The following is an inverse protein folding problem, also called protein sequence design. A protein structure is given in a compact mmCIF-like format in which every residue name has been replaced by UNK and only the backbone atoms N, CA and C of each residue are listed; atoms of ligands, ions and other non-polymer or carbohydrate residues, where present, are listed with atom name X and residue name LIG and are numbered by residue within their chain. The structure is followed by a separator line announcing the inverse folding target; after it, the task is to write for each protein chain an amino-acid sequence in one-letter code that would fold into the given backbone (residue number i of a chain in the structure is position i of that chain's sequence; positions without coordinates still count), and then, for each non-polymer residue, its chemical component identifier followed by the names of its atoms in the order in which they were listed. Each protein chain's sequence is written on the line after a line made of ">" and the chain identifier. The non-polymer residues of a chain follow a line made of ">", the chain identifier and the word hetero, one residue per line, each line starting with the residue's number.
data_IF_519548826543
#
_entry.id   IF_519548826543
#
_cell.length_a   1.000
_cell.length_b   1.000
_cell.length_c   1.000
_cell.angle_alpha   90.00
_cell.angle_beta   90.00
_cell.angle_gamma   90.00
#
_symmetry.space_group_name_H-M   'P 1'
#
loop_
_entity.id
_entity.type
_entity.pdbx_description
1 polymer ?
#
# COMPACT_ATOMS: atom_id res chain seq x y z
N UNK A 1 12.24 10.36 26.34
CA UNK A 1 10.73 10.49 25.22
C UNK A 1 10.80 10.90 24.11
N UNK A 2 10.47 10.11 23.13
CA UNK A 2 10.36 11.26 21.88
C UNK A 2 8.70 12.00 21.96
N UNK A 3 9.74 13.09 21.53
CA UNK A 3 8.29 14.89 21.60
C UNK A 3 7.99 14.71 20.04
N UNK A 4 6.99 14.15 19.72
CA UNK A 4 6.24 14.40 18.39
C UNK A 4 5.88 15.81 18.25
N UNK A 5 5.54 16.78 19.08
CA UNK A 5 5.68 17.88 19.09
C UNK A 5 6.80 19.06 18.61
N UNK A 6 8.11 18.55 19.05
CA UNK A 6 9.05 19.28 19.36
C UNK A 6 9.58 18.44 17.90
N UNK A 7 9.76 17.73 17.36
CA UNK A 7 9.90 17.26 16.27
C UNK A 7 9.10 17.99 15.34
N UNK A 8 7.60 17.81 14.99
CA UNK A 8 6.95 18.58 13.90
C UNK A 8 7.50 20.03 13.64
N UNK A 9 7.93 20.87 14.63
CA UNK A 9 8.15 22.11 14.91
C UNK A 9 9.64 22.18 13.54
N UNK A 10 10.52 21.53 14.71
CA UNK A 10 11.86 21.89 13.76
C UNK A 10 11.99 20.93 12.54
N UNK A 11 10.99 19.99 12.34
CA UNK A 11 11.45 19.32 10.75
C UNK A 11 10.21 20.30 10.04
N UNK A 12 9.54 21.10 10.03
CA UNK A 12 8.65 21.99 9.74
C UNK A 12 9.65 23.10 9.54
N UNK A 13 10.58 23.84 10.50
CA UNK A 13 11.59 25.24 10.33
C UNK A 13 12.52 24.95 9.32
N UNK A 14 13.31 23.37 9.35
CA UNK A 14 14.32 22.64 8.66
C UNK A 14 13.59 22.63 7.12
N UNK A 15 12.69 22.25 6.93
CA UNK A 15 11.49 21.77 5.38
C UNK A 15 11.38 23.19 4.71
N UNK A 16 11.09 24.12 5.38
CA UNK A 16 10.72 25.84 5.31
C UNK A 16 12.32 26.11 4.57
N UNK A 17 13.65 26.21 5.02
CA UNK A 17 15.00 26.38 4.94
C UNK A 17 15.39 25.44 3.74
N UNK A 18 15.48 24.34 3.51
CA UNK A 18 15.63 23.19 3.23
C UNK A 18 15.28 22.82 1.32
N UNK A 19 13.75 22.99 1.79
CA UNK A 19 12.61 22.99 0.23
C UNK A 19 12.35 23.79 -0.58
N UNK A 20 12.69 24.50 -1.20
CA UNK A 20 12.83 25.66 -2.17
C UNK A 20 12.36 25.32 -3.36
N UNK A 21 11.26 26.41 -3.80
CA UNK A 21 10.73 25.72 -5.06
C UNK A 21 9.64 24.67 -5.44
N UNK A 22 9.20 23.92 -5.90
CA UNK A 22 8.17 23.65 -6.35
C UNK A 22 8.69 22.15 -6.44
N UNK A 23 7.93 21.31 -5.36
CA UNK A 23 8.48 19.82 -4.36
C UNK A 23 7.52 19.03 -5.03
N UNK A 24 7.06 17.84 -5.49
CA UNK A 24 6.55 16.28 -5.29
C UNK A 24 6.70 15.02 -4.63
N UNK A 25 5.92 14.88 -4.35
CA UNK A 25 5.15 13.46 -3.49
C UNK A 25 4.28 12.18 -4.10
N UNK A 26 5.33 11.34 -3.90
CA UNK A 26 3.97 9.86 -4.22
C UNK A 26 3.62 9.89 -2.88
N UNK A 27 2.21 10.28 -2.77
CA UNK A 27 0.87 9.60 -1.54
C UNK A 27 0.26 8.56 -2.15
N UNK A 28 0.95 7.58 -1.63
CA UNK A 28 0.92 6.21 -1.36
C UNK A 28 -0.49 5.80 -0.27
N UNK A 29 -1.38 6.65 0.55
CA UNK A 29 -2.06 6.45 1.42
C UNK A 29 -1.26 5.82 2.67
N UNK A 30 -0.28 5.24 2.78
CA UNK A 30 0.31 5.12 3.80
C UNK A 30 0.64 5.94 4.76
N UNK A 31 1.38 5.35 6.21
CA UNK A 31 1.17 5.91 7.36
C UNK A 31 2.77 6.99 6.90
N UNK A 32 3.74 6.68 6.65
CA UNK A 32 4.77 7.31 6.29
C UNK A 32 4.84 8.39 5.31
N UNK A 33 4.42 8.21 3.90
CA UNK A 33 4.11 9.25 2.33
C UNK A 33 2.99 10.33 3.28
N UNK A 34 1.98 9.53 3.84
CA UNK A 34 1.26 10.70 4.36
C UNK A 34 1.58 11.63 5.45
N UNK A 35 2.52 11.18 6.12
CA UNK A 35 2.86 11.97 7.24
C UNK A 35 3.67 13.09 6.91
N UNK A 36 4.29 12.68 6.12
CA UNK A 36 5.50 13.43 4.77
C UNK A 36 4.75 14.20 4.37
N UNK A 37 3.78 14.42 3.64
CA UNK A 37 2.77 15.13 3.04
C UNK A 37 2.29 16.10 4.10
N UNK A 38 1.38 16.02 5.05
CA UNK A 38 1.30 16.66 6.05
C UNK A 38 2.31 17.56 6.64
N UNK A 39 3.48 16.90 6.77
CA UNK A 39 4.50 17.68 7.87
C UNK A 39 5.07 18.82 6.63
N UNK A 40 5.39 18.06 5.39
CA UNK A 40 5.96 19.35 4.42
C UNK A 40 4.94 20.28 3.77
N UNK A 41 3.84 19.59 3.94
CA UNK A 41 2.75 20.47 3.36
C UNK A 41 2.43 21.91 4.45
N UNK A 42 2.66 21.47 5.18
CA UNK A 42 2.57 22.70 6.64
C UNK A 42 3.89 23.57 6.23
N UNK A 43 4.75 23.25 5.98
CA UNK A 43 5.80 23.55 5.96
C UNK A 43 6.05 24.69 4.23
N UNK A 44 5.79 24.40 3.36
CA UNK A 44 5.80 24.75 2.33
C UNK A 44 4.56 25.05 1.43
N UNK A 45 3.29 24.70 1.94
CA UNK A 45 2.01 25.03 1.42
C UNK A 45 2.34 24.63 -0.09
N UNK A 46 1.16 25.40 -0.95
CA UNK A 46 1.08 25.18 -2.21
C UNK A 46 2.10 24.63 -2.87
N UNK A 47 3.08 24.85 -2.75
CA UNK A 47 4.24 24.45 -3.52
C UNK A 47 4.77 22.93 -3.04
N UNK A 48 4.53 22.12 -2.42
CA UNK A 48 4.31 20.93 -2.51
C UNK A 48 2.99 19.98 -3.27
N UNK A 49 3.35 19.16 -4.49
CA UNK A 49 2.24 18.57 -5.33
C UNK A 49 2.16 17.33 -4.71
N UNK A 50 1.17 16.72 -3.78
CA UNK A 50 0.90 15.13 -3.47
C UNK A 50 0.31 14.68 -4.57
N UNK A 51 1.01 13.56 -5.32
CA UNK A 51 0.12 12.88 -5.94
C UNK A 51 -0.21 11.71 -6.20
N UNK A 52 -1.20 11.05 -5.94
CA UNK A 52 -1.74 10.09 -5.68
C UNK A 52 -1.98 9.23 -7.15
N UNK A 53 -1.54 8.09 -6.84
CA UNK A 53 -1.87 7.42 -8.27
C UNK A 53 -2.67 6.10 -8.10
N UNK A 54 -3.87 6.15 -8.34
CA UNK A 54 -4.76 5.17 -8.84
C UNK A 54 -4.64 4.05 -9.83
N UNK A 55 -3.85 2.80 -9.30
CA UNK A 55 -3.32 1.60 -10.11
C UNK A 55 -4.23 0.85 -10.89
N UNK A 56 -5.75 1.14 -10.15
CA UNK A 56 -6.89 -0.09 -10.04
C UNK A 56 -6.10 -1.59 -9.28
N UNK A 57 -5.69 -1.23 -8.73
CA UNK A 57 -4.99 -2.18 -7.64
C UNK A 57 -5.15 -1.98 -6.13
N UNK A 58 -6.03 -0.51 -5.65
CA UNK A 58 -5.92 -0.54 -4.47
C UNK A 58 -7.16 -1.13 -3.74
N UNK A 59 -7.12 -1.35 -2.38
CA UNK A 59 -8.66 -1.81 -1.47
C UNK A 59 -9.63 -1.28 -1.88
N UNK A 60 -10.81 -1.92 -1.39
CA UNK A 60 -12.05 -1.48 -1.54
C UNK A 60 -12.23 -0.25 -1.31
N UNK A 61 -12.71 0.93 -2.31
CA UNK A 61 -13.30 2.19 -1.50
C UNK A 61 -11.49 2.98 -0.94
N UNK A 62 -10.19 2.61 -1.53
CA UNK A 62 -9.09 3.26 -1.02
C UNK A 62 -9.17 4.27 -1.62
N UNK A 63 -8.82 4.32 -3.10
CA UNK A 63 -8.92 5.95 -3.51
C UNK A 63 -9.72 6.67 -3.33
N UNK A 64 -11.26 6.61 -3.37
CA UNK A 64 -12.17 8.03 -3.27
C UNK A 64 -11.56 8.16 -1.50
N UNK A 65 -11.01 7.39 -0.31
CA UNK A 65 -10.92 7.55 0.79
C UNK A 65 -10.03 8.32 1.21
N UNK A 66 -8.77 8.11 0.39
CA UNK A 66 -7.41 9.14 0.58
C UNK A 66 -7.90 10.18 -0.17
N UNK A 67 -8.56 10.46 -1.48
CA UNK A 67 -9.18 11.55 -1.75
C UNK A 67 -9.79 12.30 -0.61
N UNK A 68 -10.44 12.23 -0.08
CA UNK A 68 -11.50 12.63 0.79
C UNK A 68 -10.84 13.38 1.50
N UNK A 69 -9.90 12.15 2.04
CA UNK A 69 -8.75 12.68 3.06
C UNK A 69 -7.56 13.96 2.94
N UNK A 70 -7.33 13.80 1.74
CA UNK A 70 -6.14 14.77 1.70
C UNK A 70 -6.64 16.01 0.49
N UNK A 71 -7.56 15.85 -0.15
CA UNK A 71 -8.05 16.84 -1.46
C UNK A 71 -7.72 18.61 -0.51
N UNK A 72 -8.13 18.56 1.03
CA UNK A 72 -8.79 19.95 1.48
C UNK A 72 -7.31 20.15 2.27
N UNK A 73 -6.49 18.79 2.39
CA UNK A 73 -5.56 19.60 3.38
C UNK A 73 -4.52 19.64 2.80
N UNK A 74 -4.32 19.34 1.42
CA UNK A 74 -2.71 19.56 0.87
C UNK A 74 -3.18 19.81 -0.54
N UNK A 75 -2.03 19.90 -1.67
CA UNK A 75 -2.18 20.19 -2.71
C UNK A 75 -2.26 18.52 -3.40
N UNK A 76 -3.06 18.00 -3.94
CA UNK A 76 -3.44 17.13 -4.36
C UNK A 76 -3.62 16.82 -5.36
N UNK A 77 -2.86 15.95 -5.99
CA UNK A 77 -3.34 15.64 -7.16
C UNK A 77 -3.60 14.12 -7.58
N UNK A 78 -4.91 13.75 -8.39
CA UNK A 78 -5.53 12.12 -8.79
C UNK A 78 -5.28 11.60 -9.70
N UNK A 79 -4.07 11.00 -9.84
CA UNK A 79 -3.72 10.28 -11.23
C UNK A 79 -4.68 8.93 -11.71
N UNK A 80 -5.90 9.20 -12.07
CA UNK A 80 -6.23 7.94 -12.83
C UNK A 80 -5.64 7.00 -13.37
N UNK A 81 -5.19 5.90 -13.49
CA UNK A 81 -4.08 5.41 -14.41
C UNK A 81 -4.22 3.66 -14.22
N UNK A 82 -5.79 3.28 -13.86
CA UNK A 82 -6.32 1.57 -13.57
C UNK A 82 -5.76 1.17 -14.97
N UNK A 83 -6.57 2.22 -16.31
CA UNK A 83 -6.36 1.44 -17.98
C UNK A 83 -4.75 0.70 -17.87
N UNK A 84 -3.70 2.30 -17.76
CA UNK A 84 -2.28 2.13 -18.11
C UNK A 84 -1.77 0.52 -17.41
N UNK A 85 -2.32 0.38 -16.15
CA UNK A 85 -1.70 -0.56 -15.34
C UNK A 85 -2.15 -2.25 -15.88
N UNK A 86 -3.69 -2.19 -16.61
CA UNK A 86 -4.19 -3.08 -16.58
C UNK A 86 -3.50 -3.44 -17.87
N UNK A 87 -3.67 -2.93 -18.95
CA UNK A 87 -3.24 -3.03 -20.18
C UNK A 87 -1.45 -3.42 -20.29
N UNK A 88 -0.80 -2.67 -19.51
CA UNK A 88 0.74 -3.35 -19.35
C UNK A 88 0.82 -4.87 -18.37
N UNK A 89 -0.32 -5.49 -17.73
CA UNK A 89 -0.65 -6.76 -17.16
C UNK A 89 -1.03 -7.55 -18.14
N UNK A 90 -1.20 -7.37 -19.31
CA UNK A 90 -2.02 -8.19 -20.11
C UNK A 90 -1.28 -9.33 -20.33
N UNK A 91 -1.97 -11.28 -19.97
CA UNK A 91 -0.77 -11.70 -20.02
C UNK A 91 0.36 -12.42 -19.57
N UNK A 92 0.30 -11.14 -18.55
CA UNK A 92 1.83 -11.41 -17.47
C UNK A 92 1.31 -12.07 -16.16
N UNK A 93 2.06 -13.43 -16.26
CA UNK A 93 1.59 -13.96 -14.63
C UNK A 93 2.68 -14.24 -13.82
N UNK A 94 3.67 -14.10 -14.38
CA UNK A 94 5.69 -14.24 -13.50
C UNK A 94 5.27 -13.00 -12.24
N UNK A 95 5.59 -13.17 -11.28
CA UNK A 95 5.37 -12.41 -10.07
C UNK A 95 6.52 -11.41 -10.39
N UNK A 96 7.83 -11.45 -10.50
CA UNK A 96 8.90 -9.98 -10.67
C UNK A 96 8.19 -9.84 -11.75
N UNK A 97 7.92 -10.15 -13.14
CA UNK A 97 7.71 -10.00 -13.92
C UNK A 97 6.45 -8.38 -13.50
N UNK A 98 5.43 -8.93 -13.14
CA UNK A 98 4.36 -8.02 -12.67
C UNK A 98 4.90 -6.53 -11.99
N UNK A 99 5.64 -7.13 -10.58
CA UNK A 99 6.32 -6.13 -9.71
C UNK A 99 7.38 -5.23 -10.75
N UNK A 100 8.17 -5.68 -11.45
CA UNK A 100 8.96 -4.79 -12.58
C UNK A 100 8.38 -3.50 -13.49
N UNK A 101 6.68 -4.24 -13.66
CA UNK A 101 5.88 -3.10 -14.84
C UNK A 101 5.42 -2.49 -14.50
N UNK A 102 4.69 -3.27 -12.99
CA UNK A 102 3.88 -1.97 -11.69
C UNK A 102 5.15 -1.21 -11.34
N UNK A 103 6.25 -1.11 -10.96
CA UNK A 103 7.00 -0.16 -10.79
C UNK A 103 7.52 0.62 -11.68
N UNK A 104 7.72 0.30 -13.23
CA UNK A 104 7.96 1.19 -14.03
C UNK A 104 7.00 1.93 -14.21
N UNK A 105 5.52 1.51 -14.53
CA UNK A 105 4.55 2.36 -15.17
C UNK A 105 4.41 3.46 -13.77
N UNK A 106 4.64 3.41 -12.57
CA UNK A 106 4.82 3.89 -11.29
C UNK A 106 5.70 5.33 -11.70
N UNK A 107 6.29 5.16 -11.75
CA UNK A 107 7.97 6.09 -11.69
C UNK A 107 7.56 7.07 -13.26
N UNK A 108 6.71 6.23 -14.53
CA UNK A 108 6.88 6.91 -15.35
C UNK A 108 5.64 8.45 -15.24
N UNK A 109 4.79 7.47 -14.62
CA UNK A 109 3.57 8.63 -14.22
C UNK A 109 4.15 9.97 -13.29
N UNK A 110 4.95 9.40 -11.77
CA UNK A 110 5.61 10.03 -11.14
C UNK A 110 6.27 11.11 -11.87
N UNK A 111 6.90 10.70 -12.98
CA UNK A 111 7.84 11.57 -13.93
C UNK A 111 6.79 12.56 -14.53
N UNK A 112 6.23 12.01 -15.05
CA UNK A 112 5.11 12.96 -15.67
C UNK A 112 4.37 14.11 -15.01
N UNK A 113 4.13 13.49 -14.06
CA UNK A 113 3.64 15.21 -12.73
C UNK A 113 5.10 16.09 -12.24
N UNK A 114 5.92 15.05 -12.18
CA UNK A 114 7.21 16.03 -11.77
C UNK A 114 7.51 17.10 -12.98
N UNK A 115 7.42 17.11 -13.80
CA UNK A 115 7.93 17.52 -14.93
C UNK A 115 6.58 18.70 -14.98
N UNK A 116 5.34 18.37 -15.49
CA UNK A 116 4.33 19.04 -15.33
C UNK A 116 4.42 20.34 -14.07
N UNK A 117 5.09 20.06 -13.25
CA UNK A 117 4.97 21.18 -12.08
C UNK A 117 6.74 21.87 -11.66
N UNK A 118 7.12 21.19 -12.76
CA UNK A 118 8.51 21.36 -12.89
C UNK A 118 9.62 21.59 -11.35
N UNK A 119 9.21 20.61 -10.69
CA UNK A 119 9.61 20.24 -9.33
C UNK A 119 11.00 19.83 -9.31
N UNK A 120 11.68 20.42 -8.39
CA UNK A 120 12.75 20.49 -7.52
C UNK A 120 13.46 19.62 -6.82
N UNK A 121 12.52 19.47 -5.98
CA UNK A 121 12.04 18.51 -4.79
C UNK A 121 11.59 17.38 -4.77
N UNK A 122 12.26 15.98 -4.21
CA UNK A 122 11.15 14.84 -4.46
C UNK A 122 11.59 14.35 -2.64
N UNK A 123 10.14 14.18 -2.19
CA UNK A 123 9.59 14.26 -0.73
C UNK A 123 9.67 12.30 -0.73
N UNK A 124 10.06 11.77 0.13
CA UNK A 124 10.14 10.50 0.54
C UNK A 124 9.76 10.04 1.76
N UNK A 125 9.27 8.71 1.93
CA UNK A 125 8.91 8.57 3.51
C UNK A 125 9.89 7.22 3.66
N UNK A 126 10.94 7.74 3.35
CA UNK A 126 11.94 6.71 4.14
C UNK A 126 12.10 7.03 5.75
N UNK A 127 11.91 5.62 6.56
CA UNK A 127 12.43 6.10 7.77
C UNK A 127 13.39 4.83 8.27
N UNK A 128 14.24 4.68 9.29
CA UNK A 128 15.18 4.56 10.06
C UNK A 128 15.61 2.77 9.81
N UNK A 129 14.00 1.88 9.88
CA UNK A 129 14.90 0.60 9.06
C UNK A 129 14.92 0.06 7.90
N UNK A 130 14.68 1.26 7.36
CA UNK A 130 14.58 1.13 5.22
C UNK A 130 16.35 1.34 5.03
N UNK A 131 16.54 2.49 5.61
CA UNK A 131 17.79 3.10 5.42
C UNK A 131 19.01 1.43 6.17
N UNK A 132 18.97 1.23 7.19
CA UNK A 132 19.46 0.39 7.82
C UNK A 132 19.69 -0.96 7.55
N UNK A 133 18.32 -0.92 6.88
CA UNK A 133 18.67 -2.69 5.83
C UNK A 133 19.27 -2.76 4.64
N UNK A 134 19.34 -1.34 4.28
CA UNK A 134 20.05 -1.08 2.37
C UNK A 134 21.48 -1.30 3.16
N UNK A 135 21.99 -0.34 4.17
CA UNK A 135 23.78 -0.21 4.17
C UNK A 135 24.42 -1.37 3.64
N UNK A 136 23.92 -2.84 3.32
CA UNK A 136 24.93 -3.51 2.00
C UNK A 136 25.26 -2.97 0.92
N UNK A 137 24.17 -1.89 0.43
CA UNK A 137 24.29 -1.34 -1.24
C UNK A 137 24.44 0.09 -1.55
N UNK A 138 24.56 0.70 -0.70
CA UNK A 138 23.97 2.12 -0.64
C UNK A 138 25.07 3.10 -1.58
N UNK A 139 25.02 3.46 -2.31
CA UNK A 139 25.89 4.50 -3.23
C UNK A 139 24.53 5.70 -2.31
N UNK A 140 25.02 6.69 -1.36
CA UNK A 140 24.33 8.37 -1.08
C UNK A 140 23.97 8.82 -2.08
N UNK A 141 22.93 8.66 -2.90
CA UNK A 141 22.57 9.66 -3.82
C UNK A 141 21.66 10.45 -3.11
N UNK A 142 21.98 11.72 -3.12
CA UNK A 142 21.12 13.14 -2.69
C UNK A 142 20.46 13.16 -4.15
N UNK A 143 20.37 12.49 -4.79
CA UNK A 143 19.21 12.86 -6.26
C UNK A 143 19.47 12.13 -7.03
N UNK A 144 17.74 12.46 -7.17
CA UNK A 144 17.25 10.98 -7.78
C UNK A 144 17.11 11.55 -9.57
N UNK A 145 17.83 11.07 -10.46
CA UNK A 145 18.05 11.17 -11.76
C UNK A 145 16.54 10.59 -12.74
N UNK A 146 15.38 11.43 -13.61
CA UNK A 146 14.44 11.00 -14.02
C UNK A 146 15.16 10.72 -15.45
N UNK A 147 14.23 9.87 -16.01
CA UNK A 147 14.28 9.27 -17.95
C UNK A 147 14.19 10.84 -18.15
N UNK A 148 13.53 12.20 -18.16
CA UNK A 148 13.54 12.98 -19.00
C UNK A 148 15.09 13.60 -18.58
N UNK A 149 16.03 13.19 -18.11
CA UNK A 149 17.19 14.09 -17.68
C UNK A 149 17.03 14.98 -16.68
N UNK A 150 15.94 15.14 -16.20
CA UNK A 150 15.45 16.11 -14.92
C UNK A 150 16.14 15.46 -13.38
N UNK A 151 16.85 16.18 -12.66
CA UNK A 151 17.05 15.72 -11.18
C UNK A 151 16.21 16.60 -10.51
N UNK A 152 15.76 15.68 -9.13
CA UNK A 152 15.37 15.79 -8.50
C UNK A 152 16.20 15.62 -7.35
N UNK A 153 16.35 16.75 -6.26
CA UNK A 153 17.08 16.57 -5.08
C UNK A 153 15.91 15.88 -4.01
N UNK A 154 16.68 15.18 -3.51
CA UNK A 154 15.82 13.48 -2.67
C UNK A 154 15.69 14.88 -1.09
N UNK A 155 14.22 14.84 -0.16
CA UNK A 155 14.42 15.07 0.89
C UNK A 155 13.07 14.17 1.54
N UNK A 156 14.32 13.68 2.72
CA UNK A 156 13.60 12.29 3.55
C UNK A 156 13.30 13.02 4.75
N UNK A 157 11.96 13.56 5.70
CA UNK A 157 11.77 14.39 6.89
C UNK A 157 11.84 13.30 8.11
N UNK A 158 11.35 12.17 7.45
CA UNK A 158 11.38 10.79 8.70
C UNK A 158 12.38 10.22 8.60
N UNK A 159 13.55 10.05 8.00
CA UNK A 159 14.92 9.21 7.77
C UNK A 159 15.17 8.34 9.16
N UNK A 160 14.96 9.30 10.49
CA UNK A 160 15.54 8.77 11.47
C UNK A 160 14.94 8.68 12.63
N UNK A 161 12.80 8.45 11.96
CA UNK A 161 12.61 7.69 12.76
C UNK A 161 12.12 6.45 12.50
N UNK A 162 11.59 5.56 13.48
CA UNK A 162 11.26 4.61 14.05
C UNK A 162 9.65 4.49 13.54
N UNK A 163 9.21 3.47 12.99
CA UNK A 163 7.21 3.35 12.52
C UNK A 163 6.78 3.52 13.87
N UNK A 164 6.56 3.40 14.96
CA UNK A 164 6.04 3.74 16.68
C UNK A 164 6.16 5.63 16.21
N UNK A 165 7.08 6.12 16.23
CA UNK A 165 7.36 7.31 16.04
C UNK A 165 6.54 8.10 15.49
N UNK A 166 6.78 7.35 14.00
CA UNK A 166 5.91 8.06 12.89
C UNK A 166 4.50 8.30 13.33
N UNK A 167 3.98 7.43 13.81
CA UNK A 167 2.07 6.90 13.78
C UNK A 167 2.39 8.07 15.11
N UNK A 168 3.09 8.63 16.11
CA UNK A 168 2.88 9.44 17.04
C UNK A 168 2.85 10.84 16.44
N UNK A 169 3.81 10.98 15.00
CA UNK A 169 4.18 11.92 14.27
C UNK A 169 2.51 12.51 13.47
N UNK A 170 2.22 11.31 13.41
CA UNK A 170 0.93 10.86 12.03
C UNK A 170 -0.31 11.71 13.38
N UNK A 171 0.06 11.11 14.31
CA UNK A 171 -1.70 11.53 15.05
C UNK A 171 -1.63 13.15 15.70
N UNK A 172 -0.06 13.35 15.93
CA UNK A 172 -0.27 14.65 16.35
C UNK A 172 -0.19 15.89 14.79
N UNK A 173 -0.15 15.64 13.85
CA UNK A 173 -0.41 16.27 12.83
C UNK A 173 -2.12 16.04 12.36
N UNK A 174 -2.67 15.32 12.67
CA UNK A 174 -4.19 14.89 12.90
C UNK A 174 -4.89 13.96 11.33
N UNK A 175 -3.34 13.53 11.33
CA UNK A 175 -4.02 12.10 10.26
C UNK A 175 -5.06 10.91 11.73
N UNK A 176 -5.78 10.28 10.68
CA UNK A 176 -6.78 9.23 11.61
C UNK A 176 -5.89 8.43 11.88
N UNK A 177 -6.65 7.21 12.89
CA UNK A 177 -6.69 5.85 12.80
C UNK A 177 -6.39 5.26 11.72
N UNK A 178 -7.44 5.49 10.89
CA UNK A 178 -7.54 4.64 9.77
C UNK A 178 -5.97 4.72 8.67
N UNK A 179 -5.58 5.88 9.02
CA UNK A 179 -4.08 6.60 8.64
C UNK A 179 -3.10 5.71 9.60
N UNK A 180 -2.61 6.28 10.38
CA UNK A 180 -2.27 6.07 11.17
C UNK A 180 -1.40 4.63 11.88
N UNK A 181 -2.91 3.54 12.05
CA UNK A 181 -2.92 1.73 12.33
C UNK A 181 -2.99 1.75 11.46
N UNK A 182 -2.48 1.54 9.88
CA UNK A 182 -3.34 0.97 9.02
C UNK A 182 -2.11 -0.32 8.48
N UNK A 183 -2.92 -1.34 8.38
CA UNK A 183 -1.98 -2.67 8.29
C UNK A 183 -1.43 -2.61 6.88
N UNK A 184 -0.23 -3.18 6.62
CA UNK A 184 0.72 -3.26 5.67
C UNK A 184 0.20 -3.44 4.27
N UNK A 185 0.53 -2.77 3.54
CA UNK A 185 -0.36 -3.16 1.81
C UNK A 185 1.28 -2.98 1.32
N UNK A 186 1.05 -4.25 0.22
CA UNK A 186 2.49 -4.28 -0.63
C UNK A 186 2.39 -3.28 -1.87
N UNK A 187 3.53 -2.49 -2.19
CA UNK A 187 4.05 -1.54 -3.43
C UNK A 187 2.85 -2.02 -4.86
N UNK A 188 3.12 -3.11 -5.48
CA UNK A 188 2.20 -3.63 -6.78
C UNK A 188 0.53 -3.42 -6.28
N UNK A 189 -0.12 -3.55 -4.86
CA UNK A 189 -1.07 -3.58 -4.48
C UNK A 189 -1.76 -5.46 -4.36
N UNK A 190 -3.30 -5.39 -5.15
CA UNK A 190 -3.85 -6.46 -5.15
C UNK A 190 -3.49 -7.26 -6.06
N UNK A 191 -2.96 -6.73 -7.19
CA UNK A 191 -1.92 -7.49 -8.67
C UNK A 191 -1.19 -8.47 -8.25
N UNK A 192 -0.43 -8.39 -6.99
CA UNK A 192 0.69 -9.80 -6.51
C UNK A 192 -0.62 -10.95 -5.17
N UNK A 193 -1.75 -10.50 -5.62
CA UNK A 193 -2.77 -11.51 -4.87
C UNK A 193 -3.31 -12.03 -5.53
N UNK A 194 -3.79 -11.88 -6.81
CA UNK A 194 -3.68 -12.75 -7.99
C UNK A 194 -2.89 -13.94 -8.39
N UNK A 195 -2.75 -14.96 -8.32
CA UNK A 195 -2.11 -15.64 -9.17
C UNK A 195 -2.36 -16.31 -9.76
N UNK A 196 -2.07 -15.38 -11.07
CA UNK A 196 -2.43 -15.60 -12.89
C UNK A 196 -2.18 -14.37 -13.59
N UNK A 197 -2.47 -14.21 -14.38
CA UNK A 197 -2.73 -13.23 -15.28
C UNK A 197 -3.87 -12.36 -14.28
N UNK A 198 -3.42 -10.96 -14.48
CA UNK A 198 -4.18 -9.55 -13.83
C UNK A 198 -5.19 -9.22 -14.76
N UNK A 199 -6.74 -9.27 -14.26
CA UNK A 199 -7.51 -8.72 -14.85
C UNK A 199 -8.62 -7.84 -14.01
N UNK A 200 -9.46 -7.02 -14.44
CA UNK A 200 -10.57 -6.71 -13.32
C UNK A 200 -11.34 -7.06 -12.99
N UNK A 201 -11.73 -8.49 -13.52
CA UNK A 201 -12.52 -9.52 -12.72
C UNK A 201 -11.89 -9.98 -11.53
N UNK A 202 -10.74 -10.81 -11.75
CA UNK A 202 -9.89 -11.22 -10.98
C UNK A 202 -9.62 -10.27 -9.99
N UNK A 203 -9.44 -9.14 -9.65
CA UNK A 203 -8.94 -8.09 -9.01
C UNK A 203 -10.12 -7.60 -8.05
N UNK A 204 -11.30 -7.78 -8.92
CA UNK A 204 -12.46 -7.07 -8.38
C UNK A 204 -12.75 -8.09 -7.07
N UNK A 205 -13.18 -9.68 -7.48
CA UNK A 205 -13.00 -10.74 -6.69
C UNK A 205 -11.97 -10.70 -5.80
N UNK A 206 -10.74 -10.34 -5.72
CA UNK A 206 -10.06 -10.60 -4.44
C UNK A 206 -10.07 -9.24 -3.71
N UNK A 207 -10.47 -8.04 -4.19
CA UNK A 207 -10.65 -6.88 -3.48
C UNK A 207 -11.97 -6.93 -2.43
N UNK A 208 -13.20 -7.96 -3.09
CA UNK A 208 -13.90 -7.90 -2.45
C UNK A 208 -13.76 -8.93 -0.76
N UNK A 209 -13.53 -10.28 -1.32
CA UNK A 209 -12.83 -11.07 -0.81
C UNK A 209 -11.51 -10.37 0.32
N UNK A 210 -11.18 -9.59 0.58
CA UNK A 210 -9.58 -9.08 1.01
C UNK A 210 -10.76 -8.01 2.13
N UNK A 211 -11.83 -7.00 1.10
CA UNK A 211 -12.62 -6.63 2.34
C UNK A 211 -13.44 -7.15 3.47
N UNK A 212 -13.94 -8.00 3.37
CA UNK A 212 -15.08 -9.12 4.16
C UNK A 212 -13.83 -9.63 4.99
N UNK A 213 -12.71 -10.00 4.71
CA UNK A 213 -11.61 -10.67 5.93
C UNK A 213 -10.99 -9.69 7.34
N UNK A 214 -10.85 -7.97 6.36
CA UNK A 214 -10.66 -7.76 6.96
C UNK A 214 -11.60 -7.24 7.87
N UNK A 215 -12.63 -6.82 7.72
CA UNK A 215 -14.13 -6.84 8.16
C UNK A 215 -14.52 -7.55 9.46
N UNK A 216 -13.92 -8.83 8.94
CA UNK A 216 -14.73 -9.88 10.46
C UNK A 216 -13.40 -10.08 10.95
N UNK A 217 -11.88 -9.68 10.56
CA UNK A 217 -11.08 -9.43 11.65
C UNK A 217 -11.33 -8.49 12.61
N UNK A 218 -11.59 -7.43 11.77
CA UNK A 218 -11.83 -5.91 12.76
C UNK A 218 -12.94 -6.43 13.97
N UNK A 219 -14.15 -6.67 13.37
CA UNK A 219 -15.59 -6.85 14.53
C UNK A 219 -14.80 -7.85 15.17
N UNK A 220 -13.99 -8.37 15.30
CA UNK A 220 -13.43 -10.03 16.55
C UNK A 220 -12.53 -8.92 17.31
N UNK A 221 -12.13 -7.96 17.43
CA UNK A 221 -11.25 -7.06 17.84
C UNK A 221 -10.15 -7.75 17.87
N UNK A 222 -9.42 -8.97 17.13
CA UNK A 222 -8.06 -9.31 17.08
C UNK A 222 -6.88 -8.45 16.59
N UNK A 223 -5.52 -8.23 17.37
CA UNK A 223 -4.70 -7.83 16.71
C UNK A 223 -3.66 -8.65 15.68
N UNK A 224 -3.93 -8.90 14.51
CA UNK A 224 -3.04 -9.20 13.54
C UNK A 224 -1.88 -8.10 12.93
N UNK A 225 -0.81 -8.35 12.61
CA UNK A 225 0.50 -7.68 11.47
C UNK A 225 -0.37 -7.55 10.04
N UNK A 226 -1.14 -8.51 10.13
CA UNK A 226 -1.86 -8.66 8.08
C UNK A 226 -3.35 -9.65 8.40
N UNK A 227 -3.86 -9.05 7.59
CA UNK A 227 -4.72 -10.11 7.05
C UNK A 227 -5.37 -9.79 5.83
N UNK A 228 -5.43 -10.58 5.20
CA UNK A 228 -5.57 -10.11 3.24
C UNK A 228 -6.40 -11.60 2.88
N UNK A 229 -6.99 -11.50 1.38
CA UNK A 229 -7.22 -12.84 0.60
C UNK A 229 -6.88 -12.64 -0.71
N UNK A 230 -6.53 -14.10 -1.00
CA UNK A 230 -5.65 -14.26 -1.97
C UNK A 230 -6.40 -15.08 -3.32
N UNK A 231 -6.45 -14.33 -4.51
CA UNK A 231 -6.71 -15.63 -5.21
C UNK A 231 -6.24 -16.39 -6.04
N UNK A 232 -6.23 -17.98 -5.77
CA UNK A 232 -5.56 -18.71 -6.30
C UNK A 232 -5.47 -19.24 -7.89
N UNK A 233 -4.82 -20.00 -8.31
CA UNK A 233 -4.71 -20.61 -9.87
C UNK A 233 -5.56 -21.20 -9.91
N UNK A 234 -6.41 -20.99 -10.69
CA UNK A 234 -7.84 -22.02 -11.34
C UNK A 234 -8.43 -22.30 -10.41
N UNK A 235 -9.71 -22.91 -10.91
CA UNK A 235 -11.16 -23.45 -10.64
C UNK A 235 -11.25 -24.66 -10.06
N UNK A 236 -12.18 -24.22 -8.68
CA UNK A 236 -12.58 -25.86 -8.04
C UNK A 236 -14.16 -25.78 -8.28
N UNK A 237 -14.73 -26.92 -8.68
CA UNK A 237 -15.91 -28.00 -8.53
C UNK A 237 -16.95 -26.92 -6.97
N UNK A 238 -17.77 -26.82 -6.84
CA UNK A 238 -18.70 -26.62 -6.12
C UNK A 238 -20.25 -26.72 -5.95
N UNK A 239 -21.12 -26.25 -4.84
CA UNK A 239 -22.24 -26.83 -5.84
C UNK A 239 -23.37 -24.92 -4.99
N UNK A 240 -23.75 -24.49 -5.91
CA UNK A 240 -24.36 -23.10 -5.86
C UNK A 240 -25.98 -23.56 -6.17
N UNK A 241 -27.06 -23.19 -5.32
CA UNK A 241 -28.47 -23.36 -5.67
C UNK A 241 -28.94 -24.43 -6.08
N UNK A 242 -28.14 -26.02 -5.47
CA UNK A 242 -28.48 -27.19 -6.26
C UNK A 242 -27.52 -27.51 -7.33
N UNK A 243 -27.06 -26.59 -7.97
CA UNK A 243 -26.43 -27.07 -9.26
C UNK A 243 -24.48 -27.08 -9.50
N UNK A 244 -24.38 -27.93 -9.81
CA UNK A 244 -22.70 -27.51 -9.74
C UNK A 244 -22.40 -26.29 -10.44
N UNK A 245 -21.26 -26.01 -9.31
CA UNK A 245 -20.44 -24.81 -10.30
C UNK A 245 -19.54 -25.05 -10.43
N UNK A 246 -18.37 -24.56 -11.20
CA UNK A 246 -17.09 -24.48 -11.13
C UNK A 246 -16.26 -23.10 -10.98
N UNK A 247 -15.90 -22.23 -9.92
CA UNK A 247 -15.55 -20.94 -9.66
C UNK A 247 -14.09 -21.02 -9.37
N UNK A 248 -13.97 -19.32 -8.69
CA UNK A 248 -12.55 -19.54 -7.83
C UNK A 248 -12.34 -19.72 -6.79
N UNK A 249 -11.40 -20.24 -6.16
CA UNK A 249 -10.61 -20.45 -4.95
C UNK A 249 -9.91 -19.31 -4.44
N UNK A 250 -10.46 -18.86 -3.05
CA UNK A 250 -9.53 -18.12 -2.39
C UNK A 250 -8.71 -18.39 -1.18
N UNK A 251 -7.43 -17.94 -1.22
CA UNK A 251 -7.04 -18.41 0.02
C UNK A 251 -6.77 -17.36 0.74
N UNK A 252 -7.22 -17.58 2.34
CA UNK A 252 -7.42 -16.17 3.55
C UNK A 252 -5.57 -16.37 4.22
N UNK A 253 -5.29 -14.90 4.21
CA UNK A 253 -4.08 -15.20 5.28
C UNK A 253 -3.84 -14.53 5.83
N UNK A 254 -3.96 -14.56 7.64
CA UNK A 254 -4.00 -13.97 8.77
C UNK A 254 -2.55 -14.32 9.53
N UNK A 255 -1.02 -13.46 9.81
CA UNK A 255 -0.35 -13.46 10.09
C UNK A 255 -0.03 -12.71 11.70
N UNK A 256 0.71 -12.61 12.29
CA UNK A 256 1.33 -12.48 13.52
C UNK A 256 2.92 -12.27 12.97
N UNK A 257 3.50 -11.22 13.43
CA UNK A 257 4.96 -10.51 13.19
C UNK A 257 5.05 -9.30 14.31
N UNK A 258 6.66 -9.72 14.10
CA UNK A 258 6.70 -7.87 14.63
C UNK A 258 8.13 -7.19 13.75
N UNK A 259 8.56 -8.15 12.75
CA UNK A 259 9.49 -6.71 12.23
C UNK A 259 9.35 -7.40 10.57
N UNK A 260 7.96 -8.18 10.49
CA UNK A 260 8.29 -9.12 8.79
C UNK A 260 9.30 -9.91 8.27
N UNK A 261 10.19 -10.11 9.22
CA UNK A 261 11.45 -10.87 8.88
C UNK A 261 10.86 -12.09 8.98
N UNK A 262 10.45 -12.89 10.08
CA UNK A 262 9.31 -14.12 10.65
C UNK A 262 8.44 -13.46 10.74
N UNK A 263 6.81 -14.73 10.19
CA UNK A 263 5.81 -14.50 10.73
C UNK A 263 5.10 -15.61 10.91
N UNK A 264 4.41 -16.08 12.07
CA UNK A 264 3.22 -17.05 11.72
C UNK A 264 1.92 -17.09 11.80
N UNK A 265 1.18 -17.93 11.05
CA UNK A 265 -0.05 -17.91 10.75
C UNK A 265 -0.83 -17.93 12.03
N UNK A 266 -1.64 -16.75 12.11
CA UNK A 266 -2.20 -16.52 13.40
C UNK A 266 -3.74 -17.44 13.59
N UNK A 267 -3.85 -18.06 14.75
CA UNK A 267 -4.56 -19.12 15.49
C UNK A 267 -6.05 -18.30 15.56
N UNK A 268 -6.54 -18.40 14.66
CA UNK A 268 -8.25 -18.16 14.69
C UNK A 268 -8.99 -19.04 14.79
N UNK A 269 -10.26 -18.01 16.05
CA UNK A 269 -11.55 -18.99 16.17
C UNK A 269 -12.12 -19.88 14.97
N UNK A 270 -12.78 -20.65 15.06
CA UNK A 270 -13.36 -21.55 14.11
C UNK A 270 -14.25 -20.69 13.24
N UNK A 271 -15.04 -20.53 14.35
CA UNK A 271 -16.26 -19.34 13.92
C UNK A 271 -15.90 -18.41 12.88
N UNK A 272 -15.01 -17.56 13.01
CA UNK A 272 -14.17 -16.60 12.71
C UNK A 272 -14.03 -17.22 11.49
N UNK A 273 -13.59 -18.31 10.63
CA UNK A 273 -13.11 -18.43 9.44
C UNK A 273 -14.43 -18.95 9.11
N UNK A 274 -15.21 -19.96 9.38
CA UNK A 274 -16.36 -20.14 9.10
C UNK A 274 -17.34 -19.18 8.53
N UNK A 275 -17.48 -17.89 9.25
CA UNK A 275 -18.13 -16.64 8.80
C UNK A 275 -17.35 -16.10 7.92
N UNK A 276 -16.24 -15.98 7.51
CA UNK A 276 -15.17 -14.74 6.51
C UNK A 276 -15.72 -16.60 5.26
N UNK A 277 -15.59 -17.57 5.02
CA UNK A 277 -15.55 -18.41 3.90
C UNK A 277 -17.49 -18.24 3.66
N UNK A 278 -18.32 -18.28 4.53
CA UNK A 278 -19.14 -18.48 4.24
C UNK A 278 -19.63 -16.80 3.58
N UNK A 279 -19.26 -15.77 4.19
CA UNK A 279 -19.33 -14.58 3.52
C UNK A 279 -18.88 -14.99 1.99
N UNK A 280 -17.45 -15.06 2.35
CA UNK A 280 -17.21 -14.67 0.42
C UNK A 280 -17.38 -15.99 -0.66
N UNK A 281 -18.25 -16.85 -0.03
CA UNK A 281 -18.92 -17.63 -1.14
C UNK A 281 -20.41 -17.43 -1.66
N UNK A 282 -21.06 -16.38 -0.35
CA UNK A 282 -22.16 -15.97 -0.57
C UNK A 282 -22.25 -14.76 -1.42
N UNK A 283 -21.31 -13.65 -1.04
CA UNK A 283 -21.28 -12.20 -1.20
C UNK A 283 -20.27 -12.30 -2.98
N UNK A 284 -19.49 -13.00 -2.96
CA UNK A 284 -19.12 -12.98 -4.11
C UNK A 284 -19.22 -13.65 -5.02
N UNK A 285 -19.44 -13.66 -6.76
CA UNK A 285 -19.79 -14.05 -7.73
C UNK A 285 -18.86 -15.40 -7.96
N UNK A 286 -19.12 -16.41 -8.23
CA UNK A 286 -18.04 -17.41 -8.57
C UNK A 286 -16.90 -17.61 -8.27
N UNK A 287 -17.22 -17.26 -6.55
CA UNK A 287 -16.44 -17.97 -5.61
C UNK A 287 -16.72 -18.71 -5.19
N UNK A 288 -16.21 -20.45 -5.30
CA UNK A 288 -16.40 -22.03 -4.66
C UNK A 288 -16.69 -22.29 -3.08
N UNK A 289 -14.79 -22.02 -3.32
CA UNK A 289 -13.51 -22.47 -2.19
C UNK A 289 -12.78 -21.63 -1.73
N UNK A 290 -13.13 -21.66 0.06
CA UNK A 290 -12.27 -20.79 1.21
C UNK A 290 -11.31 -21.50 1.54
N UNK A 291 -9.71 -21.60 1.48
CA UNK A 291 -8.70 -22.17 2.26
C UNK A 291 -8.32 -21.20 3.32
N UNK A 292 -7.43 -21.56 3.94
CA UNK A 292 -7.10 -20.67 5.20
C UNK A 292 -5.14 -21.30 5.34
N UNK A 293 -4.20 -20.40 5.36
CA UNK A 293 -2.94 -20.60 4.90
C UNK A 293 -2.37 -20.73 6.10
N UNK A 294 -1.91 -21.88 6.48
CA UNK A 294 -1.13 -22.44 7.91
C UNK A 294 0.11 -22.02 7.89
N UNK A 295 0.31 -21.71 6.39
CA UNK A 295 2.29 -21.51 6.69
C UNK A 295 3.08 -20.60 7.31
N UNK A 296 4.10 -20.62 8.13
CA UNK A 296 4.84 -19.81 8.92
C UNK A 296 6.28 -19.14 7.54
N UNK A 297 6.75 -17.97 8.00
CA UNK A 297 7.83 -17.98 7.10
C UNK A 297 9.04 -17.41 8.08
N UNK A 298 9.77 -17.96 7.95
CA UNK A 298 10.03 -19.50 6.58
C UNK A 298 9.05 -20.49 7.07
N UNK A 299 9.07 -21.23 6.06
CA UNK A 299 9.59 -21.38 4.80
C UNK A 299 8.80 -20.50 3.40
N UNK A 300 7.50 -20.09 3.85
CA UNK A 300 6.61 -19.12 3.41
C UNK A 300 7.01 -18.11 3.22
N UNK A 301 6.49 -16.58 2.13
CA UNK A 301 6.87 -15.16 2.73
C UNK A 301 5.25 -14.79 3.29
N UNK A 302 5.28 -13.86 3.68
CA UNK A 302 3.98 -12.99 4.13
C UNK A 302 2.66 -12.76 2.84
N UNK A 303 3.11 -12.24 2.01
CA UNK A 303 2.50 -12.28 0.67
C UNK A 303 3.05 -13.76 -0.37
N UNK A 304 2.05 -14.00 -1.23
CA UNK A 304 2.45 -15.48 -2.15
C UNK A 304 3.19 -14.73 -3.03
N UNK A 305 2.53 -13.42 -3.79
CA UNK A 305 4.03 -13.27 -5.04
C UNK A 305 4.77 -11.99 -4.03
#
# INVERSE_FOLDING_TARGET
>A
MFDAEKFIKNAVEEAKETVVGKTIIALSGGVDSSTCAMLVGKAIGKNLVCVFVDTGFMRKNEPERIKEIFETKVNFEFADAQERFFDALKGITDPEEKRKIIGKIYIEIFNEYAEKYKAKFLVQGTIAPDWIETKGNIKSHHNVALPSGMTLELYEPLRDLYKEEVRKVARVLGLSEEISERMPFPGPGLAIRVLEEVTKEKVEIVREADAIVREEISYSNLKVWQAFAVLLEGKATGVKRDKRDYGYMIAVRIVESKDAMTANAKNIKWEILQRIASRITAEIPHVTRVLYDLTSKPPATIEFE
#
